data_IF_513256561669
#
_entry.id   IF_513256561669
#
_cell.length_a   1.000
_cell.length_b   1.000
_cell.length_c   1.000
_cell.angle_alpha   90.00
_cell.angle_beta   90.00
_cell.angle_gamma   90.00
#
_symmetry.space_group_name_H-M   'P 1'
#
loop_
_entity.id
_entity.type
_entity.pdbx_description
1 polymer ?
#
# COMPACT_ATOMS: atom_id res chain seq x y z
N UNK A 1 2.90 16.66 -14.33
CA UNK A 1 2.17 17.20 -15.51
C UNK A 1 0.78 16.00 -15.57
N UNK A 2 1.49 15.36 -16.31
CA UNK A 2 0.74 13.90 -16.76
C UNK A 2 0.60 12.86 -15.25
N UNK A 3 1.01 13.30 -14.58
CA UNK A 3 0.78 12.64 -13.05
C UNK A 3 -0.67 13.48 -12.31
N UNK A 4 -0.60 14.36 -12.57
CA UNK A 4 -1.79 15.23 -12.20
C UNK A 4 -2.92 15.42 -12.81
N UNK A 5 -2.93 15.30 -14.01
CA UNK A 5 -3.76 14.92 -14.78
C UNK A 5 -4.78 13.42 -14.94
N UNK A 6 -3.92 12.23 -14.64
CA UNK A 6 -4.12 10.97 -14.00
C UNK A 6 -4.94 11.71 -12.39
N UNK A 7 -4.38 11.80 -11.47
CA UNK A 7 -5.23 12.17 -10.37
C UNK A 7 -6.74 13.12 -10.19
N UNK A 8 -6.51 13.70 -11.35
CA UNK A 8 -8.05 14.85 -11.35
C UNK A 8 -8.89 14.30 -12.05
N UNK A 9 -8.67 13.50 -13.22
CA UNK A 9 -9.40 12.51 -13.44
C UNK A 9 -9.81 11.52 -12.41
N UNK A 10 -9.36 10.58 -11.84
CA UNK A 10 -9.37 9.92 -10.81
C UNK A 10 -10.23 10.24 -10.18
N UNK A 11 -9.72 11.50 -9.26
CA UNK A 11 -11.02 12.40 -7.91
C UNK A 11 -12.37 12.87 -8.55
N UNK A 12 -12.68 13.32 -10.04
CA UNK A 12 -13.32 13.36 -10.97
C UNK A 12 -14.79 12.38 -11.35
N UNK A 13 -13.88 11.34 -11.32
CA UNK A 13 -14.83 9.72 -11.84
C UNK A 13 -15.21 9.32 -10.03
N UNK A 14 -14.51 9.74 -9.28
CA UNK A 14 -15.06 8.93 -7.60
C UNK A 14 -15.80 10.09 -7.31
N UNK A 15 -16.14 11.53 -7.38
CA UNK A 15 -17.45 12.17 -7.36
C UNK A 15 -18.31 11.60 -8.23
N UNK A 16 -18.25 11.06 -9.20
CA UNK A 16 -19.04 11.04 -10.12
C UNK A 16 -20.13 9.45 -9.81
N UNK A 17 -18.85 8.89 -9.03
CA UNK A 17 -19.48 7.45 -8.71
C UNK A 17 -20.52 7.30 -7.60
N UNK A 18 -19.73 8.20 -6.44
CA UNK A 18 -20.19 8.65 -5.39
C UNK A 18 -21.79 9.17 -5.68
N UNK A 19 -22.32 9.80 -6.81
CA UNK A 19 -23.35 10.36 -7.51
C UNK A 19 -24.27 9.61 -7.27
N UNK A 20 -23.72 8.07 -7.86
CA UNK A 20 -24.37 7.49 -8.75
C UNK A 20 -24.17 6.15 -7.37
N UNK A 21 -24.02 6.51 -6.23
CA UNK A 21 -24.26 5.48 -5.05
C UNK A 21 -22.91 3.92 -4.80
N UNK A 22 -22.04 4.41 -6.15
CA UNK A 22 -20.84 3.39 -6.06
C UNK A 22 -19.90 3.86 -5.43
N UNK A 23 -19.30 2.88 -5.07
CA UNK A 23 -17.47 3.02 -4.39
C UNK A 23 -16.53 2.69 -5.23
N UNK A 24 -15.41 3.65 -5.02
CA UNK A 24 -14.73 3.59 -6.17
C UNK A 24 -13.29 2.95 -5.25
N UNK A 25 -12.48 2.58 -5.78
CA UNK A 25 -11.28 1.85 -5.19
C UNK A 25 -10.37 2.13 -6.15
N UNK A 26 -8.95 2.94 -5.32
CA UNK A 26 -8.67 3.34 -6.08
C UNK A 26 -6.85 2.64 -5.71
N UNK A 27 -6.63 1.99 -6.95
CA UNK A 27 -5.31 1.11 -6.37
C UNK A 27 -4.12 1.81 -6.98
N UNK A 28 -3.02 2.42 -6.26
CA UNK A 28 -1.82 2.89 -7.22
C UNK A 28 -0.46 2.02 -6.27
N UNK A 29 0.32 1.55 -7.77
CA UNK A 29 1.32 0.70 -7.21
C UNK A 29 2.21 1.45 -7.18
N UNK A 30 3.56 1.74 -7.03
CA UNK A 30 4.87 2.41 -6.81
C UNK A 30 4.51 3.81 -6.26
N UNK A 31 3.67 3.68 -5.12
CA UNK A 31 3.23 5.05 -4.69
C UNK A 31 4.36 6.03 -4.04
N UNK A 32 5.20 5.90 -4.10
CA UNK A 32 6.89 6.65 -3.80
C UNK A 32 6.47 7.55 -4.76
N UNK A 33 6.51 7.29 -5.72
CA UNK A 33 6.03 7.97 -7.17
C UNK A 33 5.37 9.27 -7.11
N UNK A 34 3.87 8.94 -6.20
CA UNK A 34 2.90 10.27 -5.97
C UNK A 34 3.38 11.19 -5.19
N UNK A 35 4.77 10.66 -4.27
CA UNK A 35 5.33 11.87 -3.27
C UNK A 35 6.52 12.66 -3.47
N UNK A 36 6.91 11.86 -4.75
CA UNK A 36 8.34 12.62 -5.28
C UNK A 36 8.43 14.07 -5.52
N UNK A 37 7.75 14.70 -5.67
CA UNK A 37 7.33 16.09 -6.15
C UNK A 37 6.44 16.96 -5.17
N UNK A 38 6.61 17.71 -3.90
CA UNK A 38 5.99 18.36 -3.42
C UNK A 38 4.29 18.66 -3.87
N UNK A 39 4.38 19.35 -4.95
CA UNK A 39 2.81 19.40 -5.61
C UNK A 39 2.03 18.23 -5.97
N UNK A 40 2.62 17.15 -6.44
CA UNK A 40 1.96 15.79 -6.44
C UNK A 40 1.66 15.16 -4.93
N UNK A 41 2.83 15.22 -4.20
CA UNK A 41 2.66 14.66 -2.66
C UNK A 41 0.96 15.59 -1.85
N UNK A 42 1.06 16.65 -2.22
CA UNK A 42 0.38 17.71 -1.58
C UNK A 42 -1.41 17.95 -2.26
N UNK A 43 -1.22 17.03 -3.23
CA UNK A 43 -2.34 16.60 -3.97
C UNK A 43 -3.03 15.60 -4.14
N UNK A 44 -2.14 14.09 -3.98
CA UNK A 44 -2.10 12.90 -3.15
C UNK A 44 -3.04 13.00 -1.96
N UNK A 45 -2.21 13.43 -0.94
CA UNK A 45 -2.72 13.67 0.45
C UNK A 45 -4.17 14.58 0.49
N UNK A 46 -4.37 15.76 -0.45
CA UNK A 46 -5.86 16.10 -0.42
C UNK A 46 -6.65 15.09 -1.02
N UNK A 47 -6.80 14.16 -2.00
CA UNK A 47 -7.32 12.93 -2.53
C UNK A 47 -7.34 11.98 -1.12
N UNK A 48 -6.46 11.43 -0.27
CA UNK A 48 -6.71 10.46 0.78
C UNK A 48 -7.46 11.07 1.97
N UNK A 49 -7.63 12.37 2.25
CA UNK A 49 -7.91 13.17 3.21
C UNK A 49 -9.69 13.37 2.71
N UNK A 50 -10.20 13.03 1.83
CA UNK A 50 -11.84 13.50 1.12
C UNK A 50 -12.09 12.23 0.58
N UNK A 51 -11.53 11.63 0.06
CA UNK A 51 -11.96 10.11 -0.35
C UNK A 51 -12.93 9.66 0.35
N UNK A 52 -13.18 9.52 1.63
CA UNK A 52 -14.54 9.07 2.54
C UNK A 52 -15.40 9.69 1.94
N UNK A 53 -15.57 10.55 1.59
CA UNK A 53 -16.72 11.70 1.22
C UNK A 53 -17.21 11.14 0.36
N UNK A 54 -17.14 10.28 -0.29
CA UNK A 54 -17.38 9.87 -1.97
C UNK A 54 -17.06 8.77 -2.28
N UNK A 55 -17.18 8.04 -1.31
CA UNK A 55 -17.40 6.22 -1.26
C UNK A 55 -16.16 5.93 -2.05
N UNK A 56 -14.91 6.58 -1.31
CA UNK A 56 -13.80 6.83 -2.51
C UNK A 56 -12.70 5.54 -1.33
N UNK A 57 -12.15 4.69 -1.28
CA UNK A 57 -11.31 3.50 -1.18
C UNK A 57 -9.78 3.48 -1.62
N UNK A 58 -8.92 4.55 -1.41
CA UNK A 58 -8.06 4.87 -2.12
C UNK A 58 -6.64 4.08 -1.54
N UNK A 59 -5.53 3.34 -1.83
CA UNK A 59 -4.77 2.21 -1.71
C UNK A 59 -3.36 2.31 -2.45
N UNK A 60 -2.27 2.79 -1.57
CA UNK A 60 -1.04 2.79 -2.02
C UNK A 60 -0.23 1.82 -1.62
N UNK A 61 0.13 1.23 -2.61
CA UNK A 61 1.40 0.30 -2.11
C UNK A 61 2.94 0.05 -3.15
N UNK A 62 3.55 0.05 -1.75
CA UNK A 62 5.35 0.25 -2.41
C UNK A 62 6.13 -0.54 -1.53
N UNK A 63 7.55 -0.22 -2.03
CA UNK A 63 8.66 -1.02 -1.28
C UNK A 63 9.75 0.02 -0.87
N UNK A 64 9.08 0.88 -1.30
CA UNK A 64 10.04 2.05 -0.63
C UNK A 64 9.72 3.24 0.56
N UNK A 65 9.58 2.50 1.99
CA UNK A 65 8.65 2.94 2.65
C UNK A 65 9.67 4.23 3.48
N UNK A 66 11.20 3.94 3.12
CA UNK A 66 11.75 5.39 4.12
C UNK A 66 11.56 6.39 2.92
N UNK A 67 11.63 6.46 1.86
CA UNK A 67 11.01 7.56 1.06
C UNK A 67 9.60 8.47 1.74
N UNK A 68 8.96 6.87 1.65
CA UNK A 68 7.24 7.97 2.31
C UNK A 68 7.43 8.56 3.50
N UNK A 69 8.55 7.85 4.60
CA UNK A 69 8.82 8.14 5.83
C UNK A 69 10.21 9.73 5.81
N UNK A 70 10.37 10.16 5.08
CA UNK A 70 11.00 11.09 4.73
C UNK A 70 10.21 12.57 4.63
N UNK A 71 9.16 12.58 3.48
CA UNK A 71 8.35 13.57 3.30
C UNK A 71 7.24 13.52 4.52
N UNK A 72 7.23 15.11 4.99
CA UNK A 72 5.77 15.71 5.26
C UNK A 72 4.24 15.51 5.10
N UNK A 73 4.15 15.14 3.69
CA UNK A 73 2.87 14.89 3.54
C UNK A 73 2.73 13.83 3.13
N UNK A 74 3.86 12.87 3.02
CA UNK A 74 3.91 11.42 3.08
C UNK A 74 3.37 10.91 4.43
N UNK A 75 3.93 11.02 5.41
CA UNK A 75 3.61 10.79 6.61
C UNK A 75 1.88 11.22 6.73
N UNK A 76 1.80 12.31 6.63
CA UNK A 76 0.40 12.78 6.55
C UNK A 76 -0.88 11.82 5.91
N UNK A 77 -0.40 11.20 4.32
CA UNK A 77 -1.00 9.91 3.77
C UNK A 77 -0.90 8.82 5.07
N UNK A 78 -0.27 8.67 5.58
CA UNK A 78 0.33 7.42 6.05
C UNK A 78 -0.80 7.54 7.34
N UNK A 79 -1.08 8.46 8.05
CA UNK A 79 -1.63 8.35 9.18
C UNK A 79 -3.13 9.01 8.37
N UNK A 80 -3.41 9.27 7.78
CA UNK A 80 -4.83 9.06 7.36
C UNK A 80 -5.30 7.85 6.87
N UNK A 81 -4.59 6.92 6.90
CA UNK A 81 -4.36 5.65 6.34
C UNK A 81 -5.00 4.48 7.98
N UNK A 82 -6.28 3.90 7.95
CA UNK A 82 -6.88 3.44 8.51
C UNK A 82 -6.38 1.89 8.78
N UNK A 83 -5.73 1.23 7.44
CA UNK A 83 -5.64 0.00 7.40
C UNK A 83 -3.92 0.25 6.95
N UNK A 84 -3.04 -0.70 7.32
CA UNK A 84 -1.81 -0.96 6.24
C UNK A 84 -1.38 -2.60 6.90
N UNK A 85 -1.30 -2.95 5.35
CA UNK A 85 -0.32 -3.99 5.59
C UNK A 85 1.21 -3.69 5.48
N UNK A 86 2.07 -4.19 6.41
CA UNK A 86 3.78 -4.50 6.29
C UNK A 86 3.87 -5.38 6.55
N UNK A 87 4.89 -6.05 4.45
CA UNK A 87 5.46 -7.37 4.21
C UNK A 87 6.79 -7.34 5.15
N UNK A 88 7.87 -8.00 4.96
CA UNK A 88 9.17 -7.48 5.43
C UNK A 88 9.81 -6.35 4.66
N UNK A 89 10.34 -6.00 5.33
CA UNK A 89 10.85 -4.67 4.84
C UNK A 89 12.45 -4.45 5.27
N UNK A 90 12.97 -3.58 5.00
CA UNK A 90 14.56 -2.80 5.22
C UNK A 90 14.58 -2.71 7.11
N UNK A 91 15.66 -2.87 7.74
CA UNK A 91 15.57 -2.67 9.11
C UNK A 91 15.61 -1.02 9.37
N UNK A 92 15.55 -0.26 8.70
CA UNK A 92 15.81 1.20 8.67
C UNK A 92 14.09 1.40 8.90
N UNK A 93 13.48 1.02 7.36
CA UNK A 93 11.75 1.08 7.16
C UNK A 93 11.26 0.48 8.60
N UNK A 94 11.51 -0.76 9.39
CA UNK A 94 11.29 -1.38 10.22
C UNK A 94 10.86 -0.33 11.48
N UNK A 95 12.19 0.45 11.90
CA UNK A 95 12.42 0.86 13.02
C UNK A 95 11.62 2.04 12.87
N UNK A 96 11.51 3.20 11.79
CA UNK A 96 10.54 3.82 11.88
C UNK A 96 9.54 4.18 11.78
N UNK A 97 8.67 2.29 11.11
CA UNK A 97 7.07 2.13 11.17
C UNK A 97 6.61 1.91 13.13
N UNK A 98 7.73 1.23 13.75
CA UNK A 98 7.63 0.51 14.97
C UNK A 98 7.59 1.87 15.59
N UNK A 99 8.37 3.17 15.39
CA UNK A 99 8.30 4.28 16.09
C UNK A 99 6.52 4.84 15.98
N UNK A 100 5.96 4.87 14.78
CA UNK A 100 5.49 5.42 14.06
C UNK A 100 4.23 5.01 14.83
N UNK A 101 3.77 3.62 14.90
CA UNK A 101 2.53 3.17 14.94
C UNK A 101 2.74 2.12 16.39
N UNK A 102 3.99 2.29 17.15
CA UNK A 102 4.06 1.88 18.25
C UNK A 102 4.11 0.05 18.71
N UNK A 103 4.45 0.01 17.47
CA UNK A 103 5.04 -1.24 17.57
C UNK A 103 5.84 -1.74 18.33
N UNK A 104 5.55 -2.62 19.32
CA UNK A 104 6.41 -3.69 20.37
C UNK A 104 7.47 -4.28 19.91
N UNK A 105 8.62 -4.96 20.53
CA UNK A 105 9.81 -5.62 20.20
C UNK A 105 9.50 -6.85 19.77
N UNK A 106 8.41 -7.41 20.11
CA UNK A 106 7.83 -8.92 19.95
C UNK A 106 7.31 -8.78 18.75
N UNK A 107 6.59 -7.89 18.39
CA UNK A 107 6.00 -7.73 16.83
C UNK A 107 6.55 -7.53 15.76
N UNK A 108 7.59 -6.95 16.10
CA UNK A 108 8.93 -6.49 15.15
C UNK A 108 9.68 -7.41 14.23
N UNK A 109 9.91 -8.33 16.04
CA UNK A 109 10.58 -9.30 14.87
C UNK A 109 10.25 -10.86 14.23
N UNK A 110 8.37 -10.43 14.45
CA UNK A 110 7.79 -10.89 13.41
C UNK A 110 8.18 -10.85 11.83
N UNK A 111 8.52 -9.82 11.77
CA UNK A 111 8.27 -9.08 10.48
C UNK A 111 10.09 -9.46 10.30
N UNK A 112 10.73 -9.62 11.34
CA UNK A 112 12.39 -9.76 10.86
C UNK A 112 12.52 -10.91 10.31
N UNK A 113 11.90 -12.44 10.65
CA UNK A 113 12.01 -13.64 9.94
C UNK A 113 10.88 -13.92 9.14
N UNK A 114 10.07 -13.20 8.68
CA UNK A 114 9.10 -13.55 7.59
C UNK A 114 9.02 -14.09 6.89
N UNK A 115 9.02 -15.44 6.18
CA UNK A 115 9.20 -15.43 4.92
C UNK A 115 7.91 -14.58 4.09
N UNK A 116 8.57 -15.19 2.55
CA UNK A 116 7.50 -14.32 1.71
C UNK A 116 5.75 -14.93 2.41
N UNK A 117 4.86 -13.58 2.06
CA UNK A 117 3.81 -14.05 2.37
C UNK A 117 3.41 -13.33 4.16
N UNK A 118 4.42 -13.78 4.59
CA UNK A 118 4.16 -12.79 6.20
C UNK A 118 4.59 -11.84 6.34
N UNK A 119 3.48 -11.32 7.44
CA UNK A 119 3.56 -9.68 7.88
C UNK A 119 3.08 -9.68 9.05
N UNK A 120 2.76 -8.37 9.28
CA UNK A 120 2.35 -7.50 10.13
C UNK A 120 0.88 -6.80 9.94
N UNK A 121 -0.88 -6.60 10.06
CA UNK A 121 -1.75 -5.73 9.83
C UNK A 121 -1.68 -5.08 11.00
N UNK A 122 -1.86 -3.52 10.51
CA UNK A 122 -2.35 -2.64 11.25
C UNK A 122 -4.07 -2.34 10.96
N UNK A 123 -5.07 -2.01 11.61
CA UNK A 123 -6.74 -1.73 11.38
C UNK A 123 -6.65 -0.45 12.36
N UNK A 124 -5.92 0.67 12.77
CA UNK A 124 -5.65 1.46 13.08
C UNK A 124 -5.74 1.65 14.79
N UNK A 125 -6.30 0.78 15.69
CA UNK A 125 -5.99 0.22 16.83
C UNK A 125 -4.62 -0.46 17.27
N UNK A 126 -5.54 -1.83 16.33
CA UNK A 126 -4.56 -3.39 16.95
C UNK A 126 -3.45 -3.71 15.43
N UNK A 127 -2.00 -4.48 16.51
CA UNK A 127 -1.73 -5.03 14.91
C UNK A 127 -1.57 -6.59 15.59
N UNK A 128 -1.39 -6.99 14.29
CA UNK A 128 -1.77 -8.74 14.41
C UNK A 128 -0.78 -8.96 13.26
N UNK A 129 0.13 -9.94 13.71
CA UNK A 129 0.62 -10.55 12.88
C UNK A 129 0.24 -12.16 11.87
N UNK A 130 0.48 -12.03 10.79
CA UNK A 130 -0.43 -12.81 9.59
C UNK A 130 0.65 -13.48 8.79
N UNK A 131 0.24 -15.08 8.35
CA UNK A 131 0.71 -15.51 7.12
C UNK A 131 -0.15 -15.78 6.15
N UNK A 132 0.32 -15.47 5.09
CA UNK A 132 -0.36 -15.35 3.84
C UNK A 132 -0.13 -17.03 3.27
N UNK A 133 -0.53 -18.38 3.17
CA UNK A 133 -0.21 -19.30 2.69
C UNK A 133 -0.88 -19.66 1.36
N UNK A 134 -0.71 -18.74 0.29
CA UNK A 134 -1.59 -18.39 -0.99
C UNK A 134 -1.45 -20.00 -1.91
N UNK A 135 -2.33 -20.10 -2.40
CA UNK A 135 -2.58 -21.50 -3.03
C UNK A 135 -1.47 -21.77 -4.20
N UNK A 136 -0.50 -22.07 -4.66
CA UNK A 136 0.19 -22.21 -5.51
C UNK A 136 -0.34 -23.42 -6.97
N UNK A 137 -1.03 -24.07 -6.53
CA UNK A 137 -1.57 -24.99 -7.67
C UNK A 137 -3.19 -24.39 -8.37
N UNK A 138 -3.22 -22.92 -7.83
CA UNK A 138 -4.14 -21.94 -8.40
C UNK A 138 -3.70 -21.47 -10.28
N UNK A 139 -4.78 -21.40 -11.08
CA UNK A 139 -4.53 -20.89 -12.26
C UNK A 139 -4.21 -18.85 -11.84
N UNK A 140 -4.74 -18.46 -10.81
CA UNK A 140 -4.69 -17.30 -10.74
C UNK A 140 -3.41 -17.25 -9.63
N UNK A 141 -2.60 -18.24 -9.16
CA UNK A 141 -1.35 -17.79 -8.71
C UNK A 141 -0.22 -17.75 -10.01
N UNK A 142 -0.74 -18.56 -10.92
CA UNK A 142 0.29 -18.80 -11.75
C UNK A 142 0.42 -17.55 -12.53
N UNK A 143 -0.91 -16.33 -12.69
CA UNK A 143 -1.12 -15.70 -13.40
C UNK A 143 -0.39 -14.67 -12.82
N UNK A 144 -0.52 -14.56 -11.74
CA UNK A 144 -0.01 -13.38 -10.32
C UNK A 144 1.57 -13.52 -10.32
N UNK A 145 2.31 -14.62 -10.49
CA UNK A 145 3.48 -15.00 -10.16
C UNK A 145 4.53 -14.09 -10.58
N UNK A 146 5.58 -13.11 -10.14
CA UNK A 146 6.58 -12.56 -10.55
C UNK A 146 8.21 -13.05 -10.16
N UNK A 147 7.91 -13.91 -9.78
CA UNK A 147 9.37 -15.52 -10.05
C UNK A 147 9.73 -15.93 -10.87
N UNK A 148 10.99 -15.34 -11.23
CA UNK A 148 11.44 -16.26 -12.96
C UNK A 148 11.30 -17.13 -13.12
N UNK A 149 11.79 -18.37 -12.33
CA UNK A 149 11.89 -19.87 -12.12
C UNK A 149 10.30 -20.60 -11.83
N UNK A 150 9.09 -19.67 -11.80
CA UNK A 150 7.72 -20.66 -12.08
C UNK A 150 7.33 -20.06 -13.26
N UNK A 151 7.50 -19.28 -13.80
CA UNK A 151 7.41 -18.76 -15.32
C UNK A 151 7.68 -19.56 -16.49
N UNK A 152 8.75 -20.00 -15.96
CA UNK A 152 9.30 -20.54 -17.41
C UNK A 152 8.98 -22.26 -17.22
N UNK A 153 8.20 -22.95 -16.80
CA UNK A 153 7.82 -24.08 -16.49
C UNK A 153 6.76 -24.08 -17.51
N UNK A 154 5.94 -23.86 -17.67
CA UNK A 154 4.96 -23.41 -18.99
C UNK A 154 5.66 -23.40 -20.82
N UNK A 155 6.37 -23.67 -20.78
CA UNK A 155 7.08 -23.54 -21.99
C UNK A 155 7.45 -24.85 -22.52
N UNK A 156 8.01 -25.78 -21.76
CA UNK A 156 8.68 -27.21 -21.47
C UNK A 156 7.81 -28.45 -21.91
N UNK A 157 6.19 -28.21 -22.07
CA UNK A 157 5.85 -29.57 -22.28
C UNK A 157 4.99 -29.44 -23.33
#
# INVERSE_FOLDING_TARGET
MGLQICLDNVWNRMIENHKKGKYTWLFCDEFHLLTQTETSAKYTKQIWKRARKWNGIPTGITQQAEDMLKSSEARAIINNSDFMIMLNLDPYGRMQLQQMFGISNTEIEYVTSADSGQGLIYNGSDIIPFKDEFPTDTKLYKAMTTKPDEVDLENAG
#
